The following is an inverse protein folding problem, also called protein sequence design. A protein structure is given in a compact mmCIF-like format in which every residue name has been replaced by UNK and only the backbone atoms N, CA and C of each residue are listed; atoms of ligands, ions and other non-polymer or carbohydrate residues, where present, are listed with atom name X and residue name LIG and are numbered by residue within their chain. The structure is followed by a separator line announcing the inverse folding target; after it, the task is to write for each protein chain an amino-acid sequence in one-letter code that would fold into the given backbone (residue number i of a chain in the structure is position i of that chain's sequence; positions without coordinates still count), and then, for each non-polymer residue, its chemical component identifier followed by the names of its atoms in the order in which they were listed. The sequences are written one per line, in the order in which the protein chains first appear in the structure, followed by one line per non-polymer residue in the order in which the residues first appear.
data_IF_178373458489
#
_entry.id   IF_178373458489
#
_cell.length_a   1.000
_cell.length_b   1.000
_cell.length_c   1.000
_cell.angle_alpha   90.00
_cell.angle_beta   90.00
_cell.angle_gamma   90.00
#
_symmetry.space_group_name_H-M   'P 1'
#
loop_
_entity.id
_entity.type
_entity.pdbx_description
1 polymer ?
#
# COMPACT_ATOMS: atom_id res chain seq x y z
N UNK A 1 8.18 25.82 27.11
CA UNK A 1 7.63 25.46 25.34
C UNK A 1 8.82 24.16 24.94
N UNK A 2 7.60 23.23 25.36
CA UNK A 2 8.21 22.03 25.29
C UNK A 2 7.45 21.45 23.26
N UNK A 3 8.91 21.02 23.04
CA UNK A 3 9.16 20.46 22.16
C UNK A 3 8.72 19.43 21.72
N UNK A 4 7.41 19.23 21.40
CA UNK A 4 6.36 17.83 21.17
C UNK A 4 7.57 17.22 20.25
N UNK A 5 7.68 16.41 20.80
CA UNK A 5 8.06 14.58 19.88
C UNK A 5 7.09 14.26 19.20
N UNK A 6 7.52 14.76 17.52
CA UNK A 6 6.41 14.04 16.80
C UNK A 6 6.72 12.59 16.77
N UNK A 7 5.91 11.91 17.43
CA UNK A 7 6.01 10.13 18.04
C UNK A 7 5.83 9.91 16.49
N UNK A 8 7.02 9.76 15.38
CA UNK A 8 6.34 9.19 13.56
C UNK A 8 5.61 7.94 14.22
N UNK A 9 4.29 7.62 14.18
CA UNK A 9 3.33 6.57 14.45
C UNK A 9 3.91 5.91 13.01
N UNK A 10 4.69 4.72 13.22
CA UNK A 10 4.85 3.90 12.28
C UNK A 10 3.40 2.93 11.85
N UNK A 11 2.97 3.72 10.83
CA UNK A 11 1.74 3.36 10.11
C UNK A 11 1.48 1.48 9.67
N UNK A 12 1.03 0.93 10.35
CA UNK A 12 1.13 -0.15 9.84
C UNK A 12 0.70 -0.61 8.92
N UNK A 13 1.10 -2.18 8.49
CA UNK A 13 1.45 -2.55 7.38
C UNK A 13 -0.87 -2.65 6.67
N UNK A 14 -1.57 -3.39 8.11
CA UNK A 14 -2.68 -2.92 7.15
C UNK A 14 -3.16 -1.23 7.42
N UNK A 15 -3.16 -0.71 7.72
CA UNK A 15 -3.53 0.94 7.48
C UNK A 15 -2.66 1.46 6.38
N UNK A 16 -1.42 0.86 5.77
CA UNK A 16 -0.76 1.24 4.47
C UNK A 16 -2.23 0.75 3.51
N UNK A 17 -2.16 -0.48 3.65
CA UNK A 17 -3.38 -1.62 2.58
C UNK A 17 -4.56 -0.74 2.41
N UNK A 18 -5.21 -0.08 3.57
CA UNK A 18 -6.11 0.80 3.53
C UNK A 18 -6.21 1.96 2.72
N UNK A 19 -5.27 2.55 3.14
CA UNK A 19 -4.59 4.06 2.32
C UNK A 19 -3.91 3.57 0.28
N UNK A 20 -3.68 2.40 0.12
CA UNK A 20 -3.14 2.19 -1.27
C UNK A 20 -5.10 1.58 -1.74
N UNK A 21 -5.84 0.71 -1.19
CA UNK A 21 -7.57 0.62 -1.04
C UNK A 21 -8.21 2.03 -1.61
N UNK A 22 -7.80 2.92 -0.99
CA UNK A 22 -8.87 3.78 -1.09
C UNK A 22 -8.36 4.47 -2.27
N UNK A 23 -6.85 4.70 -2.68
CA UNK A 23 -6.49 5.33 -3.94
C UNK A 23 -6.91 4.59 -4.85
N UNK A 24 -6.81 3.29 -4.75
CA UNK A 24 -7.13 2.61 -6.02
C UNK A 24 -8.59 2.92 -6.33
N UNK A 25 -9.60 2.74 -4.99
CA UNK A 25 -11.24 2.78 -5.61
C UNK A 25 -10.74 4.65 -6.24
N UNK A 26 -10.68 5.26 -5.47
CA UNK A 26 -11.08 6.59 -5.96
C UNK A 26 -10.20 6.82 -7.62
N UNK A 27 -9.16 6.32 -7.79
CA UNK A 27 -8.80 6.22 -9.32
C UNK A 27 -9.83 5.55 -10.09
N UNK A 28 -9.84 3.80 -9.64
CA UNK A 28 -11.02 3.75 -10.23
C UNK A 28 -12.60 4.50 -10.84
N UNK A 29 -12.57 4.93 -9.83
CA UNK A 29 -14.09 5.91 -10.06
C UNK A 29 -13.87 7.24 -10.95
N UNK A 30 -13.01 7.01 -11.40
CA UNK A 30 -12.43 8.18 -12.23
C UNK A 30 -11.53 9.61 -12.06
N UNK A 31 -10.64 9.25 -10.74
CA UNK A 31 -10.00 10.25 -10.21
C UNK A 31 -8.70 10.30 -10.91
N UNK A 32 -7.99 11.30 -11.69
CA UNK A 32 -6.63 11.40 -11.94
C UNK A 32 -5.28 10.99 -11.02
N UNK A 33 -5.97 11.35 -9.92
CA UNK A 33 -4.83 11.71 -8.67
C UNK A 33 -5.56 11.48 -7.40
N UNK A 34 -4.75 11.00 -6.62
CA UNK A 34 -5.11 10.74 -5.40
C UNK A 34 -3.65 11.02 -3.84
N UNK A 35 -3.87 12.04 -3.15
CA UNK A 35 -3.19 12.46 -1.90
C UNK A 35 -3.41 10.94 -0.93
N UNK A 36 -1.83 10.51 -0.69
CA UNK A 36 -1.95 9.58 0.12
C UNK A 36 -0.65 10.37 1.38
N UNK A 37 -1.28 11.46 2.85
CA UNK A 37 -0.62 12.01 3.16
C UNK A 37 0.42 13.27 2.74
N UNK A 38 1.41 12.79 2.47
CA UNK A 38 3.04 13.76 1.95
C UNK A 38 3.18 12.67 0.26
N UNK A 39 2.42 11.92 -0.10
CA UNK A 39 2.87 11.12 -1.23
C UNK A 39 1.68 11.54 -1.98
N UNK A 40 0.99 11.63 -3.85
CA UNK A 40 0.77 11.58 -4.32
C UNK A 40 1.00 10.96 -5.64
N UNK A 41 -0.36 10.17 -5.95
CA UNK A 41 -0.57 9.15 -6.53
C UNK A 41 -1.29 9.36 -7.70
N UNK A 42 -0.95 8.75 -9.01
CA UNK A 42 -1.27 8.92 -10.31
C UNK A 42 -2.15 8.03 -10.80
N UNK A 43 -3.31 7.68 -11.45
CA UNK A 43 -4.14 6.92 -12.42
C UNK A 43 -2.81 5.89 -13.24
N UNK A 44 -1.54 6.85 -13.84
CA UNK A 44 -1.23 6.02 -14.67
C UNK A 44 0.12 5.01 -14.05
N UNK A 45 -0.12 5.41 -12.36
CA UNK A 45 0.74 4.47 -11.37
C UNK A 45 -0.36 3.19 -10.71
N UNK A 46 -1.27 3.28 -11.08
CA UNK A 46 -2.42 2.17 -11.35
C UNK A 46 -2.11 0.61 -10.69
N UNK A 47 -1.02 0.61 -12.16
CA UNK A 47 -0.42 -0.91 -11.81
C UNK A 47 0.68 -0.91 -10.99
N UNK A 48 1.40 -0.22 -10.10
CA UNK A 48 2.46 -0.28 -9.58
C UNK A 48 1.51 -0.48 -8.29
N UNK A 49 0.23 0.49 -7.95
CA UNK A 49 -0.59 0.63 -6.67
C UNK A 49 -1.48 -1.19 -6.91
N UNK A 50 -1.40 -1.59 -7.68
CA UNK A 50 -1.90 -3.36 -6.68
C UNK A 50 -0.67 -4.37 -7.05
N UNK A 51 0.30 -3.75 -7.60
CA UNK A 51 1.55 -4.48 -6.95
C UNK A 51 2.03 -4.19 -5.55
N UNK A 52 1.70 -3.48 -5.18
CA UNK A 52 2.19 -2.80 -3.41
C UNK A 52 1.18 -3.19 -2.85
N UNK A 53 -0.22 -2.93 -3.05
CA UNK A 53 -1.50 -3.95 -2.32
C UNK A 53 -1.38 -5.45 -2.22
N UNK A 54 -0.64 -6.01 -3.23
CA UNK A 54 -0.33 -7.66 -2.87
C UNK A 54 0.79 -7.27 -2.19
N UNK A 55 1.57 -6.74 -2.61
CA UNK A 55 2.90 -7.30 -1.18
C UNK A 55 2.60 -6.55 0.41
N UNK A 56 1.71 -5.77 0.30
CA UNK A 56 1.00 -5.54 1.70
C UNK A 56 0.09 -6.61 2.28
N UNK A 57 -0.67 -6.91 1.55
CA UNK A 57 -1.30 -8.60 1.88
C UNK A 57 -0.73 -9.40 2.00
N UNK A 58 0.26 -10.26 0.89
CA UNK A 58 1.55 -11.28 1.30
C UNK A 58 2.21 -10.86 2.69
N UNK A 59 2.63 -9.23 3.04
CA UNK A 59 3.29 -8.99 4.35
C UNK A 59 2.19 -9.33 5.42
N UNK A 60 0.94 -8.85 5.64
CA UNK A 60 -0.13 -9.45 6.24
C UNK A 60 -0.22 -10.39 6.59
N UNK A 61 -0.54 -11.44 5.38
CA UNK A 61 -0.40 -12.83 5.65
C UNK A 61 0.74 -13.73 5.97
N UNK A 62 2.00 -13.05 5.88
CA UNK A 62 3.40 -13.61 6.08
C UNK A 62 3.43 -13.46 7.80
N UNK A 63 3.23 -12.12 8.62
CA UNK A 63 2.57 -11.63 9.60
C UNK A 63 1.99 -12.50 10.25
N UNK A 64 1.00 -13.18 9.98
CA UNK A 64 -0.17 -14.03 10.43
C UNK A 64 -0.33 -15.93 10.11
N UNK A 65 0.76 -15.75 9.01
CA UNK A 65 0.70 -17.32 8.50
C UNK A 65 1.88 -18.05 8.29
N UNK A 66 3.11 -18.62 9.29
CA UNK A 66 4.26 -19.02 9.11
C UNK A 66 4.29 -19.71 7.65
N UNK A 67 5.32 -18.80 7.12
CA UNK A 67 5.96 -18.92 5.73
C UNK A 67 5.33 -19.50 4.96
N UNK A 68 4.93 -19.36 3.57
CA UNK A 68 4.32 -20.05 2.41
C UNK A 68 5.04 -19.24 1.46
N UNK A 69 5.69 -19.10 0.64
CA UNK A 69 6.18 -18.98 -0.66
C UNK A 69 6.04 -19.09 -2.07
N UNK A 70 4.72 -18.59 -2.78
CA UNK A 70 4.92 -19.36 -4.33
C UNK A 70 5.61 -18.22 -5.08
N UNK A 71 6.73 -18.84 -6.12
CA UNK A 71 7.03 -17.94 -6.91
C UNK A 71 6.42 -18.54 -8.26
N UNK A 72 5.81 -17.54 -9.12
CA UNK A 72 5.39 -18.07 -10.37
C UNK A 72 6.89 -17.62 -11.27
N UNK A 73 7.33 -18.59 -11.55
CA UNK A 73 7.99 -18.67 -13.03
C UNK A 73 7.28 -18.83 -14.07
N UNK A 74 7.36 -17.32 -15.21
CA UNK A 74 6.68 -17.53 -16.37
C UNK A 74 7.82 -18.03 -17.33
N UNK A 75 7.59 -18.84 -18.01
CA UNK A 75 8.57 -19.73 -19.31
C UNK A 75 8.67 -18.87 -20.29
N UNK A 76 9.06 -18.33 -20.91
CA UNK A 76 9.53 -17.94 -22.03
C UNK A 76 10.25 -18.17 -22.85
#
# INVERSE_FOLDING_TARGET
MDTAKREVVKMTTQEQLNQINNAVAAIENGAQEYRIGSRMVRKADLSVLYQERRRLQQQLNEENSGSTFVAKFDRR
#
